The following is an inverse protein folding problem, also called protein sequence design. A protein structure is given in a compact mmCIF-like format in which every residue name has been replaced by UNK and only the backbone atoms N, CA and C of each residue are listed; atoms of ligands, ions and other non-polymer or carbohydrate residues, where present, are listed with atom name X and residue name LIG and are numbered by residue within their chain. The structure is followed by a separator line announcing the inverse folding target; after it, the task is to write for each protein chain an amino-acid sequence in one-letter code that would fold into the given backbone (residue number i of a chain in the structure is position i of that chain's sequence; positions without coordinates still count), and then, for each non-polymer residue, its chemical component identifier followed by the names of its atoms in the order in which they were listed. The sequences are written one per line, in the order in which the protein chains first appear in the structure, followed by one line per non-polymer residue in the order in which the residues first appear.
data_IF_047240302769
#
_entry.id   IF_047240302769
#
_cell.length_a   1.000
_cell.length_b   1.000
_cell.length_c   1.000
_cell.angle_alpha   90.00
_cell.angle_beta   90.00
_cell.angle_gamma   90.00
#
_symmetry.space_group_name_H-M   'P 1'
#
loop_
_entity.id
_entity.type
_entity.pdbx_description
1 polymer ?
#
# COMPACT_ATOMS: atom_id res chain seq x y z
N UNK A 1 -4.43 -63.51 79.31
CA UNK A 1 -4.92 -63.61 78.29
C UNK A 1 -5.23 -61.91 77.90
N UNK A 2 -4.18 -61.59 76.92
CA UNK A 2 -3.93 -60.92 76.45
C UNK A 2 -5.17 -60.19 74.96
N UNK A 3 -5.58 -59.17 74.70
CA UNK A 3 -5.81 -59.01 73.48
C UNK A 3 -4.97 -57.95 72.58
N UNK A 4 -4.65 -58.65 71.44
CA UNK A 4 -3.77 -57.62 70.15
C UNK A 4 -4.51 -56.63 69.87
N UNK A 5 -3.72 -55.30 70.16
CA UNK A 5 -4.37 -54.17 69.26
C UNK A 5 -3.76 -53.81 67.87
N UNK A 6 -4.64 -53.76 66.80
CA UNK A 6 -3.94 -53.72 65.43
C UNK A 6 -4.00 -52.24 65.15
N UNK A 7 -2.58 -51.85 65.04
CA UNK A 7 -2.42 -50.40 64.33
C UNK A 7 -2.68 -50.17 63.08
N UNK A 8 -3.48 -50.19 62.50
CA UNK A 8 -4.18 -49.63 61.14
C UNK A 8 -3.34 -48.54 60.31
N UNK A 9 -2.16 -48.28 59.94
CA UNK A 9 -1.79 -47.33 59.15
C UNK A 9 -2.20 -47.01 57.91
N UNK A 10 -2.72 -45.92 58.34
CA UNK A 10 -3.18 -44.97 56.72
C UNK A 10 -2.49 -44.45 55.76
N UNK A 11 -2.04 -44.98 54.73
CA UNK A 11 -0.89 -44.39 53.70
C UNK A 11 -1.75 -43.11 53.17
N UNK A 12 -1.72 -42.22 53.24
CA UNK A 12 -2.04 -40.60 52.60
C UNK A 12 -1.27 -40.59 51.62
N UNK A 13 -1.53 -41.28 50.08
CA UNK A 13 -1.08 -40.52 49.26
C UNK A 13 -1.64 -38.83 48.29
N UNK A 14 -0.73 -38.28 48.91
CA UNK A 14 -0.70 -36.86 48.31
C UNK A 14 -0.71 -36.75 47.05
N UNK A 15 -1.52 -37.03 46.68
CA UNK A 15 -1.93 -36.83 44.81
C UNK A 15 -1.48 -35.37 44.49
N UNK A 16 -0.06 -35.38 43.62
CA UNK A 16 -0.22 -34.36 43.07
C UNK A 16 -0.75 -33.69 41.82
N UNK A 17 -1.55 -32.76 42.10
CA UNK A 17 -2.30 -31.84 41.14
C UNK A 17 -0.88 -31.77 39.73
N UNK A 18 -1.01 -32.13 38.56
CA UNK A 18 -0.23 -31.59 37.90
C UNK A 18 -0.55 -29.75 37.40
N UNK A 19 0.59 -29.00 37.70
CA UNK A 19 0.89 -27.58 37.61
C UNK A 19 0.06 -27.48 36.15
N UNK A 20 -1.50 -26.94 36.33
CA UNK A 20 -1.56 -26.34 34.99
C UNK A 20 -0.74 -25.69 34.56
N UNK A 21 -0.05 -25.99 33.11
CA UNK A 21 0.64 -25.19 32.19
C UNK A 21 -0.08 -23.96 31.92
N UNK A 22 0.18 -22.58 32.42
CA UNK A 22 -0.08 -21.43 32.20
C UNK A 22 0.26 -21.23 30.53
N UNK A 23 -0.81 -21.15 29.96
CA UNK A 23 -0.38 -20.70 28.65
C UNK A 23 -0.16 -19.27 28.26
N UNK A 24 1.49 -18.62 27.75
CA UNK A 24 1.97 -17.67 27.98
C UNK A 24 1.02 -16.79 27.61
N UNK A 25 0.42 -15.43 28.08
CA UNK A 25 -0.45 -14.47 27.90
C UNK A 25 -0.15 -14.02 26.80
N UNK A 26 -0.81 -13.55 25.32
CA UNK A 26 -0.45 -13.14 24.66
C UNK A 26 0.37 -11.44 24.94
N UNK A 27 1.71 -10.84 25.12
CA UNK A 27 1.86 -9.67 25.29
C UNK A 27 1.21 -8.79 24.13
N UNK A 28 0.53 -7.78 24.93
CA UNK A 28 0.26 -6.81 24.31
C UNK A 28 1.15 -5.76 23.03
N UNK A 29 0.85 -5.27 22.02
CA UNK A 29 1.63 -4.36 21.30
C UNK A 29 1.68 -3.08 22.41
N UNK A 30 2.86 -2.77 22.15
CA UNK A 30 3.22 -1.56 22.20
C UNK A 30 2.34 0.03 21.25
N UNK A 31 1.97 0.82 21.43
CA UNK A 31 1.63 1.36 20.40
C UNK A 31 1.74 3.43 20.63
N UNK A 32 2.64 3.77 19.73
CA UNK A 32 3.30 5.33 20.19
C UNK A 32 2.57 5.97 18.48
N UNK A 33 2.10 6.85 19.08
CA UNK A 33 1.46 7.90 18.20
C UNK A 33 1.81 9.14 17.80
N UNK A 34 2.12 9.96 16.48
CA UNK A 34 2.92 10.77 16.23
C UNK A 34 2.03 11.61 15.81
N UNK A 35 1.50 13.07 15.60
CA UNK A 35 0.86 13.76 14.65
C UNK A 35 1.60 15.05 14.34
N UNK A 36 1.77 15.58 13.59
CA UNK A 36 2.52 16.74 13.21
C UNK A 36 1.36 17.51 11.71
N UNK A 37 1.19 18.74 12.01
CA UNK A 37 0.47 19.74 11.10
C UNK A 37 1.63 20.83 10.57
N UNK A 38 2.10 21.31 9.43
CA UNK A 38 2.55 22.60 9.57
C UNK A 38 1.97 22.97 7.79
N UNK A 39 2.11 24.25 8.11
CA UNK A 39 1.51 25.12 6.62
C UNK A 39 2.66 24.26 5.33
N UNK A 40 1.71 24.56 4.14
CA UNK A 40 2.93 24.00 3.23
C UNK A 40 2.05 24.60 1.61
N UNK A 41 2.33 25.15 1.04
CA UNK A 41 2.07 26.02 -0.50
C UNK A 41 1.71 25.10 -1.36
N UNK A 42 0.65 24.92 -2.14
CA UNK A 42 0.90 24.18 -3.20
C UNK A 42 1.36 24.29 -4.37
N UNK A 43 2.03 23.35 -5.43
CA UNK A 43 3.03 23.65 -6.41
C UNK A 43 4.52 23.06 -5.42
N UNK A 44 4.86 22.70 -4.02
CA UNK A 44 5.32 22.38 -3.70
C UNK A 44 5.93 20.55 -3.47
N UNK A 45 6.98 20.11 -3.67
CA UNK A 45 7.49 19.02 -3.01
C UNK A 45 7.68 18.14 -1.89
N UNK A 46 6.98 16.55 -1.18
CA UNK A 46 6.84 15.88 -0.35
C UNK A 46 7.39 14.86 -1.01
N UNK A 47 8.54 14.41 0.01
CA UNK A 47 9.40 13.26 -0.07
C UNK A 47 9.07 12.23 1.30
N UNK A 48 8.25 11.09 1.26
CA UNK A 48 8.34 10.36 2.08
C UNK A 48 9.16 8.88 2.16
N UNK A 49 10.00 8.54 2.58
CA UNK A 49 11.04 7.32 3.25
C UNK A 49 10.47 6.53 3.87
N UNK A 50 10.27 5.21 4.22
CA UNK A 50 10.48 4.43 5.09
C UNK A 50 11.22 3.49 5.04
N UNK A 51 12.43 3.09 5.62
CA UNK A 51 13.21 1.92 5.74
C UNK A 51 12.44 0.80 6.77
N UNK A 52 12.00 0.98 7.80
CA UNK A 52 10.45 0.24 8.37
C UNK A 52 9.78 -0.13 7.81
N UNK A 53 9.31 -1.46 8.10
CA UNK A 53 7.65 -2.14 7.66
C UNK A 53 7.14 -0.80 8.62
N UNK A 54 5.81 -1.08 7.05
CA UNK A 54 4.64 -0.80 7.71
C UNK A 54 3.62 -0.08 6.53
N UNK A 55 2.32 0.59 6.20
CA UNK A 55 1.59 0.85 5.58
C UNK A 55 1.45 2.62 5.54
N UNK A 56 1.73 2.91 4.04
CA UNK A 56 1.05 4.68 3.63
C UNK A 56 0.41 4.86 3.23
N UNK A 57 -0.63 5.85 3.85
CA UNK A 57 -1.67 6.27 2.70
C UNK A 57 -1.17 7.79 2.74
N UNK A 58 -2.02 8.86 1.39
CA UNK A 58 -1.28 9.30 1.34
C UNK A 58 -2.54 10.18 0.50
N UNK A 59 -3.07 11.25 0.70
CA UNK A 59 -4.56 11.88 0.82
C UNK A 59 -4.61 13.21 0.20
N UNK A 60 -4.85 13.52 -0.82
CA UNK A 60 -4.72 14.94 -1.71
C UNK A 60 -6.04 15.55 -0.56
N UNK A 61 -6.06 16.74 -0.19
CA UNK A 61 -6.95 17.46 0.76
C UNK A 61 -7.18 18.90 0.25
N UNK A 62 -8.11 19.76 0.61
CA UNK A 62 -8.35 20.78 -0.12
C UNK A 62 -7.75 22.18 1.31
N UNK A 63 -6.25 22.02 1.44
CA UNK A 63 -5.75 23.00 2.62
C UNK A 63 -4.37 22.94 1.92
N UNK A 64 -3.97 24.39 2.19
CA UNK A 64 -2.79 24.59 2.03
C UNK A 64 -1.42 23.93 3.54
N UNK A 65 -1.87 22.80 3.91
CA UNK A 65 -0.99 22.35 4.92
C UNK A 65 -0.66 21.24 4.68
N UNK A 66 -0.07 20.31 4.89
CA UNK A 66 0.58 18.75 5.49
C UNK A 66 0.36 18.50 6.82
N UNK A 67 -0.66 16.88 6.92
CA UNK A 67 -0.60 16.58 8.08
C UNK A 67 -0.56 15.25 8.05
N UNK A 68 0.78 14.91 8.73
CA UNK A 68 1.65 13.45 9.24
C UNK A 68 0.68 13.13 10.37
N UNK A 69 0.25 11.69 10.53
CA UNK A 69 -0.50 10.82 11.40
C UNK A 69 0.21 9.82 11.40
N UNK A 70 1.00 9.23 12.49
CA UNK A 70 1.95 8.12 12.21
C UNK A 70 1.69 7.13 13.29
N UNK A 71 1.20 6.08 13.57
CA UNK A 71 1.53 4.96 14.50
C UNK A 71 2.43 3.88 14.57
N UNK A 72 3.27 3.77 15.16
CA UNK A 72 4.34 2.75 15.57
C UNK A 72 4.13 2.05 16.38
N UNK A 73 3.77 0.75 16.40
CA UNK A 73 3.79 -0.62 17.02
C UNK A 73 4.80 -1.16 17.14
N UNK A 74 4.93 -2.12 18.57
CA UNK A 74 5.83 -2.93 18.55
C UNK A 74 5.40 -4.03 19.41
N UNK A 75 5.41 -4.96 18.65
CA UNK A 75 4.81 -6.62 19.13
C UNK A 75 5.78 -7.34 19.86
N UNK A 76 5.21 -7.83 20.64
CA UNK A 76 5.76 -9.27 21.36
C UNK A 76 6.89 -9.04 22.78
N UNK A 77 7.02 -7.98 23.03
CA UNK A 77 8.42 -7.33 23.95
C UNK A 77 7.77 -6.88 25.33
N UNK A 78 8.08 -6.84 26.27
CA UNK A 78 7.92 -6.15 27.50
C UNK A 78 7.97 -4.81 27.40
N UNK A 79 7.14 -4.23 27.63
CA UNK A 79 6.62 -2.62 27.55
C UNK A 79 8.18 -2.40 27.82
N UNK A 80 9.14 -2.27 28.69
CA UNK A 80 10.30 -1.55 28.50
C UNK A 80 11.22 -1.99 27.13
N UNK A 81 11.71 -2.67 27.40
CA UNK A 81 11.93 -3.46 25.98
C UNK A 81 11.39 -2.92 24.88
N UNK A 82 9.95 -2.99 24.45
CA UNK A 82 9.47 -2.62 24.02
C UNK A 82 9.27 -0.86 23.27
N UNK A 83 9.50 0.05 24.43
CA UNK A 83 9.86 1.70 24.76
C UNK A 83 11.48 1.80 23.80
N UNK A 84 12.24 0.89 24.36
CA UNK A 84 13.71 1.18 24.70
C UNK A 84 13.94 0.92 22.97
N UNK A 85 13.47 -0.11 22.15
CA UNK A 85 12.88 -0.78 20.88
C UNK A 85 12.70 0.76 19.82
N UNK A 86 11.81 0.80 20.19
CA UNK A 86 10.73 2.30 19.69
C UNK A 86 11.62 3.36 19.23
N UNK A 87 12.55 4.05 20.56
CA UNK A 87 13.21 4.66 20.27
C UNK A 87 14.21 4.91 19.26
N UNK A 88 14.61 3.85 18.98
CA UNK A 88 15.68 3.48 18.11
C UNK A 88 14.88 3.98 16.45
N UNK A 89 13.50 3.76 16.07
CA UNK A 89 12.97 4.53 14.74
C UNK A 89 12.21 5.66 15.04
N UNK A 90 12.61 6.90 14.89
CA UNK A 90 12.36 8.30 14.90
C UNK A 90 11.52 9.16 13.66
N UNK A 91 10.56 9.73 13.92
CA UNK A 91 10.03 10.35 13.00
C UNK A 91 11.06 11.51 12.85
N UNK A 92 11.72 11.74 11.61
CA UNK A 92 12.27 12.84 10.99
C UNK A 92 11.60 13.29 10.53
N UNK A 93 11.00 14.68 10.50
CA UNK A 93 10.32 15.51 9.43
C UNK A 93 11.10 16.85 9.40
N UNK A 94 11.38 17.24 8.26
CA UNK A 94 12.38 18.44 8.15
C UNK A 94 11.00 19.68 6.55
N UNK A 95 11.37 20.43 6.84
CA UNK A 95 9.94 20.78 5.88
C UNK A 95 10.54 22.79 6.14
N UNK A 96 9.82 23.34 5.16
CA UNK A 96 9.62 24.39 4.33
C UNK A 96 8.49 24.92 3.92
N UNK A 97 7.98 26.11 3.75
CA UNK A 97 6.78 26.16 2.92
C UNK A 97 6.54 25.69 1.96
N UNK A 98 7.18 24.99 1.06
CA UNK A 98 7.27 24.63 -0.57
C UNK A 98 7.89 23.21 -0.29
N UNK A 99 8.68 22.70 0.82
CA UNK A 99 9.30 21.11 0.42
C UNK A 99 9.28 20.97 2.09
N UNK A 100 8.75 19.47 1.94
CA UNK A 100 8.68 18.50 2.94
C UNK A 100 9.35 17.28 2.80
N UNK A 101 10.11 16.67 3.53
CA UNK A 101 10.75 15.39 3.80
C UNK A 101 10.53 14.58 5.21
N UNK A 102 9.87 13.44 4.82
CA UNK A 102 9.45 12.98 6.34
C UNK A 102 10.12 11.16 6.17
N UNK A 103 10.73 10.98 6.58
CA UNK A 103 11.83 9.80 7.14
C UNK A 103 11.62 9.30 8.08
N UNK A 104 11.44 7.62 7.73
CA UNK A 104 11.45 6.71 9.11
C UNK A 104 12.51 5.90 8.99
N UNK A 105 13.83 6.41 9.21
CA UNK A 105 15.01 5.44 9.04
C UNK A 105 15.12 4.61 10.05
N UNK A 106 16.26 3.41 9.52
CA UNK A 106 16.09 2.44 10.13
C UNK A 106 15.89 1.08 9.99
N UNK A 107 16.69 0.19 9.78
CA UNK A 107 15.99 -1.20 9.45
C UNK A 107 15.91 -1.64 10.59
N UNK A 108 14.90 -2.23 10.93
CA UNK A 108 15.06 -2.97 11.87
C UNK A 108 15.42 -4.30 11.67
N UNK A 109 15.89 -5.11 12.66
CA UNK A 109 17.20 -6.48 12.99
C UNK A 109 16.10 -7.51 12.80
N UNK A 110 16.54 -8.52 12.28
CA UNK A 110 15.44 -9.40 11.51
C UNK A 110 15.20 -9.99 12.71
N UNK A 111 14.14 -10.63 12.38
CA UNK A 111 13.05 -10.49 13.76
C UNK A 111 11.86 -9.64 14.70
N UNK A 112 12.59 -8.32 14.57
CA UNK A 112 12.52 -7.51 15.27
C UNK A 112 10.50 -7.06 14.60
N UNK A 113 9.75 -7.55 15.70
CA UNK A 113 8.72 -6.84 15.14
C UNK A 113 8.00 -5.12 15.42
N UNK A 114 8.39 -4.52 14.97
CA UNK A 114 8.28 -2.94 14.34
C UNK A 114 7.39 -2.88 13.62
N UNK A 115 6.34 -1.91 13.52
CA UNK A 115 5.76 -1.82 12.43
C UNK A 115 5.75 -0.31 12.25
N UNK A 116 5.54 0.86 11.40
CA UNK A 116 4.65 2.01 11.58
C UNK A 116 3.82 2.52 9.83
N UNK A 117 2.84 2.38 10.90
CA UNK A 117 2.03 3.35 9.50
C UNK A 117 1.40 4.38 10.22
N UNK A 118 2.03 5.09 8.70
CA UNK A 118 1.42 6.74 8.22
C UNK A 118 0.14 6.77 7.29
N UNK A 119 -0.54 7.87 7.91
CA UNK A 119 -1.43 8.69 7.33
C UNK A 119 -0.27 9.88 7.26
N UNK A 120 -0.60 10.84 5.66
CA UNK A 120 -0.07 12.32 5.55
C UNK A 120 -1.41 12.57 4.23
N UNK A 121 -1.77 13.88 5.07
CA UNK A 121 -2.50 14.81 4.03
C UNK A 121 -1.56 15.49 3.37
N UNK A 122 -1.88 15.81 2.05
CA UNK A 122 -1.07 16.74 1.53
C UNK A 122 -2.00 17.73 0.83
N UNK A 123 -1.73 19.06 -0.03
CA UNK A 123 -2.31 19.78 -0.81
C UNK A 123 -2.67 19.24 -2.51
N UNK A 124 -3.93 19.04 -2.19
CA UNK A 124 -4.38 17.40 -3.76
C UNK A 124 -4.40 18.25 -4.94
N UNK A 125 -4.06 19.22 -4.73
CA UNK A 125 -3.48 20.21 -6.53
C UNK A 125 -2.29 20.68 -5.88
N UNK A 126 -1.68 20.57 -7.16
CA UNK A 126 -0.18 20.98 -7.57
C UNK A 126 0.86 20.09 -6.76
N UNK A 127 0.91 18.87 -6.19
CA UNK A 127 2.08 18.63 -5.03
C UNK A 127 2.73 17.49 -5.87
N UNK A 128 3.92 17.66 -5.85
CA UNK A 128 5.00 17.16 -5.92
C UNK A 128 5.02 15.82 -5.12
N UNK A 129 4.81 14.81 -5.41
CA UNK A 129 5.34 13.37 -4.39
C UNK A 129 6.07 12.24 -4.56
N UNK A 130 6.99 11.84 -3.88
CA UNK A 130 8.08 11.22 -4.09
C UNK A 130 8.20 10.47 -2.60
N UNK A 131 7.54 9.23 -3.16
CA UNK A 131 7.43 8.02 -2.02
C UNK A 131 8.59 6.60 -2.55
N UNK A 132 8.87 6.48 -1.23
CA UNK A 132 9.94 5.11 -1.61
C UNK A 132 9.62 4.26 0.10
N UNK A 133 9.54 2.86 0.00
CA UNK A 133 8.84 2.48 1.36
C UNK A 133 10.36 0.61 0.89
N UNK A 134 10.61 0.40 2.00
CA UNK A 134 11.46 -0.58 1.61
C UNK A 134 10.20 -2.06 2.11
N UNK A 135 9.21 -1.99 2.89
CA UNK A 135 7.81 -2.94 3.28
C UNK A 135 7.34 -2.54 3.58
N UNK A 136 5.65 -3.28 3.24
CA UNK A 136 4.42 -1.98 3.35
C UNK A 136 3.77 -1.86 1.72
N UNK A 137 2.50 -1.33 2.09
CA UNK A 137 1.67 -1.21 1.03
C UNK A 137 1.55 0.61 0.96
N UNK A 138 1.17 0.66 -0.25
CA UNK A 138 1.19 2.44 -0.36
C UNK A 138 -0.18 2.68 -0.78
N UNK A 139 -0.63 3.60 -0.53
CA UNK A 139 -2.18 4.03 -1.27
C UNK A 139 -2.01 5.86 -1.55
N UNK A 140 -2.33 5.94 -3.11
CA UNK A 140 -2.14 7.16 -3.18
C UNK A 140 -3.84 7.60 -3.74
N UNK A 141 -4.13 8.97 -3.10
CA UNK A 141 -5.59 9.26 -3.34
C UNK A 141 -5.56 10.73 -3.46
N UNK A 142 -6.67 11.01 -4.92
CA UNK A 142 -7.16 12.58 -4.94
C UNK A 142 -5.60 13.29 -4.86
N UNK A 143 -4.48 13.25 -5.79
CA UNK A 143 -3.45 14.14 -5.87
C UNK A 143 -3.26 14.20 -7.06
N UNK A 144 -2.84 15.87 -7.83
CA UNK A 144 -2.85 16.22 -9.00
C UNK A 144 -1.36 16.25 -9.00
N UNK A 145 0.05 16.31 -9.87
CA UNK A 145 1.59 16.79 -9.74
C UNK A 145 2.18 15.85 -10.17
N UNK A 146 3.43 15.71 -9.81
CA UNK A 146 4.08 14.96 -10.28
C UNK A 146 4.79 13.87 -9.03
N UNK A 147 3.99 12.70 -9.25
CA UNK A 147 4.01 11.63 -8.91
C UNK A 147 4.74 10.31 -9.24
N UNK A 148 5.82 10.27 -7.48
CA UNK A 148 7.03 8.95 -8.26
C UNK A 148 6.75 7.93 -6.90
N UNK A 149 6.01 6.82 -6.87
CA UNK A 149 6.10 5.85 -5.76
C UNK A 149 7.00 4.43 -6.05
N UNK A 150 7.75 4.33 -5.37
CA UNK A 150 8.62 2.74 -5.38
C UNK A 150 8.78 2.14 -3.90
N UNK A 151 8.63 0.93 -4.25
CA UNK A 151 8.07 -0.19 -3.40
C UNK A 151 9.12 -1.39 -3.79
N UNK A 152 9.77 -1.70 -2.53
CA UNK A 152 10.61 -3.15 -2.92
C UNK A 152 9.73 -3.86 -2.34
N UNK A 153 9.14 -4.21 -1.61
CA UNK A 153 7.89 -5.20 -0.86
C UNK A 153 6.43 -4.55 -0.72
N UNK A 154 5.80 -4.28 -1.08
CA UNK A 154 4.19 -4.07 -0.85
C UNK A 154 3.33 -3.99 -2.18
N UNK A 155 2.12 -3.69 -2.26
CA UNK A 155 0.99 -3.45 -3.29
C UNK A 155 1.27 -1.48 -3.08
N UNK A 156 0.61 -1.26 -4.21
CA UNK A 156 0.52 0.68 -4.59
C UNK A 156 -0.63 0.20 -5.43
N UNK A 157 -1.54 1.42 -4.29
CA UNK A 157 -2.83 1.18 -4.88
C UNK A 157 -3.11 2.94 -5.13
N UNK A 158 -3.50 3.46 -6.71
CA UNK A 158 -3.25 4.33 -7.10
C UNK A 158 -4.95 5.56 -7.28
N UNK A 159 -5.54 6.12 -6.79
CA UNK A 159 -6.99 6.19 -6.95
C UNK A 159 -6.67 8.00 -7.52
N UNK A 160 -7.89 8.26 -8.19
CA UNK A 160 -8.15 10.09 -8.58
C UNK A 160 -6.93 10.55 -9.18
N UNK A 161 -5.93 10.34 -9.46
CA UNK A 161 -4.84 11.15 -9.73
C UNK A 161 -5.07 11.59 -10.56
N UNK A 162 -3.72 12.85 -11.18
CA UNK A 162 -3.85 13.22 -12.65
C UNK A 162 -2.60 13.51 -12.18
N UNK A 163 -2.01 14.06 -13.36
CA UNK A 163 -0.83 15.08 -14.04
C UNK A 163 -0.11 14.03 -14.24
N UNK A 164 1.39 13.48 -13.85
CA UNK A 164 2.23 13.05 -14.27
C UNK A 164 2.59 11.15 -13.02
N UNK A 165 2.55 10.44 -13.30
CA UNK A 165 2.45 9.47 -12.26
C UNK A 165 3.33 7.85 -12.86
N UNK A 166 4.31 7.68 -12.10
CA UNK A 166 5.02 7.08 -12.27
C UNK A 166 5.39 6.16 -11.03
N UNK A 167 4.64 4.48 -11.23
CA UNK A 167 4.48 3.69 -10.21
C UNK A 167 5.66 2.44 -10.32
N UNK A 168 6.06 2.06 -9.26
CA UNK A 168 6.91 0.85 -9.26
C UNK A 168 6.67 0.05 -7.86
N UNK A 169 6.74 -1.44 -8.08
CA UNK A 169 7.08 -2.46 -6.70
C UNK A 169 7.84 -3.23 -7.62
N UNK A 170 8.66 -3.72 -6.52
CA UNK A 170 9.11 -5.07 -7.14
C UNK A 170 8.61 -6.38 -6.74
N UNK A 171 7.77 -6.24 -5.77
CA UNK A 171 7.03 -7.84 -5.04
C UNK A 171 5.41 -7.12 -4.67
N UNK A 172 4.60 -7.08 -5.50
CA UNK A 172 3.45 -6.93 -4.88
C UNK A 172 2.68 -6.30 -6.01
N UNK A 173 1.21 -6.39 -5.82
CA UNK A 173 0.36 -5.87 -6.86
C UNK A 173 0.10 -4.35 -6.84
N UNK A 174 -0.36 -4.12 -8.27
CA UNK A 174 -0.79 -2.81 -8.64
C UNK A 174 -2.04 -2.55 -8.84
N UNK A 175 -2.84 -1.76 -7.74
CA UNK A 175 -4.13 -1.15 -8.12
C UNK A 175 -4.07 0.12 -8.60
N UNK A 176 -4.96 0.25 -10.11
CA UNK A 176 -5.27 1.59 -10.46
C UNK A 176 -6.68 2.16 -10.81
N UNK A 177 -7.06 3.21 -10.11
CA UNK A 177 -8.21 3.40 -10.15
C UNK A 177 -8.16 5.00 -10.79
N UNK A 178 -8.96 4.86 -12.22
CA UNK A 178 -8.83 6.00 -12.94
C UNK A 178 -10.44 6.82 -12.34
N UNK A 179 -10.29 8.13 -12.33
CA UNK A 179 -11.44 8.90 -12.18
C UNK A 179 -11.88 10.15 -13.41
N UNK A 180 -12.86 10.10 -13.50
CA UNK A 180 -13.48 11.55 -14.57
C UNK A 180 -13.69 11.07 -15.66
N UNK A 181 -13.23 11.21 -16.55
CA UNK A 181 -13.59 11.18 -18.62
C UNK A 181 -12.49 10.72 -19.11
N UNK A 182 -11.91 11.67 -18.96
CA UNK A 182 -9.57 11.75 -19.40
C UNK A 182 -8.70 11.90 -18.42
N UNK A 183 -7.61 11.52 -18.62
CA UNK A 183 -6.46 11.72 -17.72
C UNK A 183 -6.30 13.14 -17.95
N UNK A 184 -6.02 13.78 -16.92
CA UNK A 184 -5.32 15.24 -16.79
C UNK A 184 -4.03 15.63 -16.42
N UNK A 185 -3.29 15.68 -17.27
CA UNK A 185 -1.92 15.91 -17.32
C UNK A 185 -0.95 14.64 -18.20
N UNK A 186 0.09 14.45 -18.06
CA UNK A 186 1.32 13.81 -19.31
C UNK A 186 1.19 12.10 -19.08
N UNK A 187 0.13 11.64 -18.16
CA UNK A 187 -0.18 10.18 -17.71
C UNK A 187 0.26 9.60 -16.96
N UNK A 188 0.11 8.11 -16.81
CA UNK A 188 0.54 7.03 -15.67
C UNK A 188 1.13 5.99 -16.08
N UNK A 189 2.23 5.65 -15.76
CA UNK A 189 2.98 4.54 -15.91
C UNK A 189 3.48 4.44 -14.51
N UNK A 190 2.86 2.98 -14.63
CA UNK A 190 3.60 1.45 -13.61
C UNK A 190 3.99 0.51 -13.54
N UNK A 191 4.57 -0.28 -12.82
CA UNK A 191 5.36 -1.63 -12.99
C UNK A 191 5.71 -2.10 -12.25
N UNK A 192 5.32 -3.34 -12.17
CA UNK A 192 5.88 -3.89 -11.00
C UNK A 192 6.56 -5.98 -11.12
N UNK A 193 7.29 -6.26 -10.71
CA UNK A 193 8.59 -7.02 -11.31
C UNK A 193 7.34 -8.46 -10.96
N UNK A 194 6.95 -8.78 -9.71
CA UNK A 194 5.97 -10.00 -9.45
C UNK A 194 4.70 -9.79 -8.73
N UNK A 195 3.71 -9.63 -9.30
CA UNK A 195 2.54 -9.37 -8.86
C UNK A 195 1.56 -9.30 -9.55
N UNK A 196 0.11 -9.23 -9.66
CA UNK A 196 -1.33 -8.26 -10.60
C UNK A 196 -1.06 -7.40 -10.51
N UNK A 197 -1.88 -6.31 -11.88
CA UNK A 197 -2.10 -5.69 -12.17
C UNK A 197 -3.61 -5.51 -12.66
N UNK A 198 -4.37 -4.45 -11.65
CA UNK A 198 -5.87 -3.98 -12.24
C UNK A 198 -5.73 -3.01 -12.26
N UNK A 199 -6.55 -2.43 -13.60
CA UNK A 199 -6.78 -1.44 -14.03
C UNK A 199 -8.62 -1.15 -13.98
N UNK A 200 -8.71 -0.09 -13.15
CA UNK A 200 -10.49 -0.10 -13.12
C UNK A 200 -10.39 1.15 -14.03
N UNK A 201 -11.45 1.37 -14.86
CA UNK A 201 -11.76 2.91 -15.82
C UNK A 201 -12.79 2.97 -15.86
N UNK A 202 -13.36 4.34 -15.70
CA UNK A 202 -14.87 4.05 -16.14
C UNK A 202 -14.86 4.20 -17.85
N UNK A 203 -16.28 3.20 -18.02
CA UNK A 203 -16.75 3.19 -18.93
C UNK A 203 -16.84 3.97 -20.39
N UNK A 204 -16.70 5.25 -19.67
CA UNK A 204 -16.71 6.53 -21.26
C UNK A 204 -15.38 7.29 -20.64
N UNK A 205 -14.30 6.66 -20.89
CA UNK A 205 -13.14 7.32 -20.47
C UNK A 205 -12.43 7.60 -21.77
N UNK A 206 -11.66 8.61 -21.86
CA UNK A 206 -10.58 8.52 -23.10
C UNK A 206 -9.11 8.73 -22.66
N UNK A 207 -8.62 7.65 -23.01
CA UNK A 207 -6.64 7.39 -22.68
C UNK A 207 -6.04 6.26 -24.15
N UNK A 208 -4.85 6.30 -24.33
CA UNK A 208 -4.03 5.41 -24.50
C UNK A 208 -3.66 4.78 -24.07
N UNK A 209 -4.34 3.36 -23.93
CA UNK A 209 -4.29 2.43 -23.02
C UNK A 209 -2.53 1.68 -23.50
N UNK A 210 -2.15 1.01 -22.89
CA UNK A 210 -0.66 -0.18 -22.94
C UNK A 210 -0.77 -0.46 -21.79
N UNK A 211 -1.18 -2.49 -21.56
CA UNK A 211 -1.30 -3.53 -20.64
C UNK A 211 -0.40 -4.21 -21.43
N UNK A 212 0.73 -4.85 -20.55
CA UNK A 212 2.00 -5.81 -20.98
C UNK A 212 2.32 -6.73 -19.70
N UNK A 213 2.02 -8.02 -20.26
CA UNK A 213 3.08 -8.91 -19.02
C UNK A 213 3.56 -9.94 -19.77
N UNK A 214 4.77 -10.47 -19.01
CA UNK A 214 5.56 -11.24 -20.10
C UNK A 214 5.13 -12.46 -19.58
N UNK A 215 4.97 -12.96 -18.01
CA UNK A 215 4.93 -13.89 -17.24
C UNK A 215 3.11 -14.36 -17.01
N UNK A 216 2.20 -14.43 -17.76
CA UNK A 216 0.66 -14.43 -16.79
C UNK A 216 0.09 -13.58 -18.45
N UNK A 217 -1.41 -13.61 -17.81
CA UNK A 217 -2.59 -12.91 -18.60
C UNK A 217 -3.37 -11.63 -18.50
N UNK A 218 -3.86 -11.68 -19.83
CA UNK A 218 -4.65 -9.87 -19.52
C UNK A 218 -5.91 -10.42 -20.04
N UNK A 219 -6.81 -10.08 -18.83
CA UNK A 219 -8.14 -10.81 -18.97
C UNK A 219 -8.89 -9.37 -19.19
N UNK A 220 -10.20 -9.09 -19.71
CA UNK A 220 -10.77 -8.00 -20.38
C UNK A 220 -11.99 -7.92 -19.88
N UNK A 221 -12.73 -6.94 -19.13
CA UNK A 221 -13.88 -6.96 -18.56
C UNK A 221 -13.88 -5.39 -18.91
N UNK A 222 -14.50 -4.88 -20.04
CA UNK A 222 -14.42 -3.60 -20.43
C UNK A 222 -14.93 -3.55 -22.06
N UNK A 223 -16.21 -2.44 -22.03
CA UNK A 223 -17.35 -2.44 -23.07
C UNK A 223 -16.12 -2.41 -24.62
N UNK A 224 -17.01 -2.97 -25.37
CA UNK A 224 -16.26 -2.46 -26.82
C UNK A 224 -16.33 -1.10 -26.93
N UNK A 225 -15.44 -0.90 -27.48
CA UNK A 225 -15.01 0.58 -28.22
C UNK A 225 -15.89 0.78 -29.78
N UNK A 226 -16.63 2.06 -29.63
CA UNK A 226 -16.86 2.42 -30.76
C UNK A 226 -16.18 3.38 -31.90
N UNK A 227 -16.09 2.82 -32.96
CA UNK A 227 -14.66 3.22 -34.12
C UNK A 227 -15.46 3.21 -35.27
N UNK A 228 -15.79 4.76 -35.65
CA UNK A 228 -16.61 5.37 -36.84
C UNK A 228 -18.03 4.62 -37.39
N UNK A 229 -18.38 4.23 -35.84
CA UNK A 229 -20.20 3.75 -35.80
C UNK A 229 -19.47 1.96 -35.34
N UNK A 230 -18.44 1.69 -35.63
CA UNK A 230 -18.40 -0.24 -35.77
C UNK A 230 -18.25 -0.33 -34.09
N UNK A 231 -18.50 -1.11 -33.23
CA UNK A 231 -17.93 -1.86 -31.94
C UNK A 231 -16.70 -2.98 -32.20
N UNK A 232 -15.80 -2.43 -31.78
CA UNK A 232 -14.48 -2.64 -31.79
C UNK A 232 -14.07 -3.14 -30.29
N UNK A 233 -14.12 -4.75 -30.53
CA UNK A 233 -13.46 -5.45 -28.66
C UNK A 233 -12.16 -4.59 -28.80
N UNK A 234 -11.62 -4.39 -27.20
CA UNK A 234 -10.62 -4.68 -27.30
C UNK A 234 -9.51 -5.81 -27.36
N UNK A 235 -8.38 -6.05 -28.10
CA UNK A 235 -7.65 -6.97 -28.55
C UNK A 235 -6.34 -7.11 -27.70
N UNK A 236 -6.46 -8.49 -26.81
CA UNK A 236 -5.52 -8.92 -26.80
C UNK A 236 -3.80 -9.40 -27.26
N UNK A 237 -3.02 -9.25 -27.60
CA UNK A 237 -2.20 -9.51 -28.93
C UNK A 237 -1.10 -10.62 -28.10
N UNK A 238 -1.17 -11.61 -28.66
CA UNK A 238 -0.06 -13.14 -27.72
C UNK A 238 0.61 -12.99 -28.69
N UNK A 239 1.95 -12.87 -28.29
CA UNK A 239 3.37 -13.30 -28.43
C UNK A 239 4.25 -14.04 -27.90
N UNK A 240 5.55 -14.68 -28.49
CA UNK A 240 5.98 -16.14 -27.88
C UNK A 240 6.41 -15.61 -26.51
N UNK A 241 6.67 -14.07 -26.05
CA UNK A 241 6.88 -13.79 -24.77
C UNK A 241 6.50 -13.44 -24.04
N UNK A 242 5.39 -12.32 -24.10
CA UNK A 242 4.93 -11.76 -23.72
C UNK A 242 3.12 -11.87 -24.37
N UNK A 243 2.34 -10.82 -23.51
CA UNK A 243 0.64 -10.45 -23.98
C UNK A 243 0.85 -9.00 -24.07
N UNK A 244 0.43 -8.14 -25.00
CA UNK A 244 0.22 -7.21 -24.69
C UNK A 244 -1.16 -6.56 -25.35
N UNK A 245 -1.90 -5.65 -24.73
CA UNK A 245 -3.10 -4.56 -24.95
C UNK A 245 -3.02 -3.38 -25.73
N UNK A 246 -2.88 -2.78 -26.69
CA UNK A 246 -2.72 -1.57 -27.16
C UNK A 246 -4.15 -1.10 -27.47
N UNK A 247 -4.73 -0.07 -26.72
CA UNK A 247 -5.94 0.64 -26.97
C UNK A 247 -6.38 2.16 -27.29
N UNK A 248 -6.96 2.63 -27.93
CA UNK A 248 -7.58 3.70 -27.90
C UNK A 248 -8.54 4.26 -27.51
N UNK A 249 -9.17 4.51 -25.92
CA UNK A 249 -10.49 4.16 -25.41
C UNK A 249 -10.84 5.75 -25.53
N UNK A 250 -11.76 5.86 -26.12
CA UNK A 250 -12.84 7.47 -26.76
C UNK A 250 -12.04 8.31 -27.63
N UNK A 251 -11.82 9.06 -27.44
CA UNK A 251 -11.01 10.25 -27.92
C UNK A 251 -9.44 10.21 -27.91
N UNK A 252 -9.21 8.79 -27.21
CA UNK A 252 -7.52 8.99 -26.56
C UNK A 252 -7.08 9.59 -25.78
N UNK A 253 -5.52 10.35 -25.79
CA UNK A 253 -4.94 11.46 -25.01
C UNK A 253 -3.90 10.60 -24.56
N UNK A 254 -3.64 11.14 -23.09
CA UNK A 254 -2.32 11.12 -22.13
C UNK A 254 -2.16 9.00 -22.21
N UNK A 255 -1.15 8.75 -21.96
CA UNK A 255 -0.87 7.51 -21.91
C UNK A 255 -0.48 6.71 -20.56
N UNK A 256 -1.78 5.53 -20.48
CA UNK A 256 -1.87 4.85 -19.56
C UNK A 256 -1.10 3.48 -19.81
N UNK A 257 0.00 3.27 -18.82
CA UNK A 257 1.03 2.41 -19.39
C UNK A 257 0.78 1.47 -18.13
N UNK A 258 0.86 0.44 -18.00
CA UNK A 258 0.98 -0.98 -16.85
C UNK A 258 1.95 -1.95 -17.52
N UNK A 259 2.77 -2.36 -16.61
CA UNK A 259 3.70 -4.05 -16.96
C UNK A 259 3.45 -4.80 -15.67
N UNK A 260 3.24 -5.89 -15.91
CA UNK A 260 4.05 -7.03 -14.89
C UNK A 260 5.01 -7.95 -15.36
N UNK A 261 5.71 -8.01 -14.97
CA UNK A 261 7.12 -9.09 -15.51
C UNK A 261 6.27 -10.59 -14.88
N UNK A 262 5.69 -10.59 -13.99
CA UNK A 262 5.25 -12.03 -13.49
C UNK A 262 4.06 -11.93 -12.71
N UNK A 263 3.22 -11.87 -13.38
CA UNK A 263 1.54 -11.78 -13.12
C UNK A 263 0.90 -11.46 -13.67
N UNK A 264 -0.62 -11.60 -13.58
CA UNK A 264 -1.66 -11.21 -14.87
C UNK A 264 -2.12 -9.87 -14.55
N UNK A 265 -2.57 -9.18 -15.56
CA UNK A 265 -3.14 -8.13 -16.04
C UNK A 265 -4.76 -8.34 -16.28
N UNK A 266 -5.56 -6.76 -15.67
CA UNK A 266 -6.85 -7.07 -15.26
C UNK A 266 -7.23 -5.62 -15.56
N UNK A 267 -8.16 -5.61 -16.53
CA UNK A 267 -9.18 -4.76 -17.02
C UNK A 267 -10.11 -4.37 -17.05
N UNK A 268 -10.87 -3.76 -16.00
CA UNK A 268 -12.03 -3.74 -15.32
C UNK A 268 -12.96 -2.63 -16.00
N UNK A 269 -14.38 -2.41 -16.13
CA UNK A 269 -14.80 -0.87 -16.47
C UNK A 269 -15.27 -0.75 -14.76
N UNK A 270 -15.26 0.50 -14.31
CA UNK A 270 -16.06 0.38 -12.73
C UNK A 270 -17.44 1.05 -13.31
N UNK A 271 -17.92 0.52 -12.95
CA UNK A 271 -19.77 0.31 -12.75
C UNK A 271 -20.22 2.20 -13.10
N UNK A 272 -20.97 2.74 -13.95
CA UNK A 272 -21.77 4.18 -13.52
C UNK A 272 -22.78 3.68 -12.43
N UNK A 273 -22.42 4.54 -11.62
CA UNK A 273 -23.57 4.73 -10.84
C UNK A 273 -24.99 5.38 -11.10
N UNK A 274 -26.05 5.28 -11.48
CA UNK A 274 -27.28 5.38 -12.05
C UNK A 274 -27.91 6.73 -11.01
N UNK A 275 -27.31 7.77 -11.35
CA UNK A 275 -27.99 9.07 -11.19
C UNK A 275 -29.65 9.00 -11.00
#
# INVERSE_FOLDING_TARGET
MSPLARLILALVVAGQVPAERQNPQPIAPLTERMDKQFDFYPGGKVAITSEVAGNLKVIGWNRSSVRIEAEKIVYQLPTDQARALAAQFPMAVRYTATSATIRFPGAPAAGSAVEINVLVYVPGSKTDLAVRLAKGDASVDRINGWIEVNLEDGSLEAKSLEGYVSGATRRGDITVELAGRRWLGHGFMAATLAGRVALRVPALYSAALQLETRDGDISVDYPEQMVDGEKVPLNVVTSKNARSLKATLGDGGAPVRLSTRAGDIRLEAIPQERR
#
